data_IF_958734475846
#
_entry.id   IF_958734475846
#
_cell.length_a   1.000
_cell.length_b   1.000
_cell.length_c   1.000
_cell.angle_alpha   90.00
_cell.angle_beta   90.00
_cell.angle_gamma   90.00
#
_symmetry.space_group_name_H-M   'P 1'
#
loop_
_entity.id
_entity.type
_entity.pdbx_description
1 polymer ?
#
# COMPACT_ATOMS: atom_id res chain seq x y z
N UNK A 1 -40.60 -24.55 11.48
CA UNK A 1 -40.50 -24.84 10.13
C UNK A 1 -40.29 -23.87 9.62
N UNK A 2 -39.88 -23.06 9.39
CA UNK A 2 -40.02 -21.98 8.29
C UNK A 2 -40.08 -22.47 6.78
N UNK A 3 -40.81 -21.14 6.27
CA UNK A 3 -41.46 -21.53 4.81
C UNK A 3 -40.57 -21.15 4.15
N UNK A 4 -39.58 -22.09 3.21
CA UNK A 4 -38.51 -21.75 2.48
C UNK A 4 -39.48 -20.77 1.48
N UNK A 5 -39.16 -19.24 1.30
CA UNK A 5 -39.36 -18.14 0.54
C UNK A 5 -38.65 -18.62 -0.79
N UNK A 6 -38.94 -19.93 -1.09
CA UNK A 6 -37.83 -19.99 -2.74
C UNK A 6 -39.01 -20.01 -3.92
N UNK A 7 -38.77 -19.31 -4.14
CA UNK A 7 -39.65 -18.97 -5.70
C UNK A 7 -39.54 -19.53 -7.07
N UNK A 8 -38.19 -19.88 -7.30
CA UNK A 8 -37.35 -20.53 -8.38
C UNK A 8 -36.52 -21.11 -8.34
N UNK A 9 -36.01 -22.40 -8.83
CA UNK A 9 -34.33 -23.28 -9.30
C UNK A 9 -34.23 -22.89 -10.12
N UNK A 10 -33.15 -23.20 -10.50
CA UNK A 10 -31.82 -23.23 -11.68
C UNK A 10 -31.42 -24.22 -11.26
N UNK A 11 -31.12 -25.60 -12.33
CA UNK A 11 -29.88 -26.49 -11.83
C UNK A 11 -28.93 -26.75 -12.65
N UNK A 12 -27.87 -26.49 -12.66
CA UNK A 12 -26.47 -26.67 -13.71
C UNK A 12 -25.90 -27.63 -13.30
N UNK A 13 -25.22 -28.50 -14.28
CA UNK A 13 -24.95 -30.08 -14.56
C UNK A 13 -22.84 -29.01 -14.45
N UNK A 14 -22.36 -30.04 -13.14
CA UNK A 14 -21.12 -29.65 -13.19
C UNK A 14 -20.00 -30.32 -14.31
N UNK A 15 -20.59 -31.58 -14.03
CA UNK A 15 -19.93 -32.31 -14.77
C UNK A 15 -18.74 -31.90 -16.34
N UNK A 16 -19.55 -31.60 -17.08
CA UNK A 16 -19.01 -30.20 -18.04
C UNK A 16 -17.75 -29.74 -17.83
N UNK A 17 -17.44 -28.92 -16.29
CA UNK A 17 -16.90 -28.24 -16.09
C UNK A 17 -15.67 -28.84 -15.06
N UNK A 18 -15.60 -30.32 -15.26
CA UNK A 18 -14.70 -30.89 -14.86
C UNK A 18 -13.20 -30.99 -15.98
N UNK A 19 -13.54 -30.51 -17.50
CA UNK A 19 -12.28 -30.98 -17.98
C UNK A 19 -12.31 -29.68 -19.57
N UNK A 20 -13.45 -28.69 -19.08
CA UNK A 20 -13.10 -27.71 -20.00
C UNK A 20 -13.41 -26.38 -18.79
N UNK A 21 -11.95 -25.36 -19.24
CA UNK A 21 -11.90 -23.96 -19.09
C UNK A 21 -13.19 -23.07 -19.82
N UNK A 22 -13.52 -22.00 -19.50
CA UNK A 22 -14.67 -20.95 -19.90
C UNK A 22 -16.33 -22.24 -20.46
N UNK A 23 -16.74 -22.55 -19.70
CA UNK A 23 -18.28 -23.18 -19.91
C UNK A 23 -19.12 -21.59 -20.00
N UNK A 24 -20.01 -21.83 -20.82
CA UNK A 24 -21.38 -21.19 -21.01
C UNK A 24 -22.50 -22.10 -20.70
N UNK A 25 -23.19 -21.97 -19.69
CA UNK A 25 -24.71 -22.93 -19.47
C UNK A 25 -25.61 -21.95 -19.12
N UNK A 26 -26.50 -22.11 -20.08
CA UNK A 26 -28.14 -21.44 -19.72
C UNK A 26 -28.77 -22.13 -19.75
N UNK A 27 -29.44 -22.17 -18.62
CA UNK A 27 -30.46 -23.06 -17.69
C UNK A 27 -31.68 -21.98 -17.47
N UNK A 28 -33.31 -22.72 -17.79
CA UNK A 28 -34.28 -22.19 -17.04
C UNK A 28 -34.43 -22.01 -15.48
N UNK A 29 -34.77 -21.08 -15.21
CA UNK A 29 -35.49 -20.75 -13.55
C UNK A 29 -37.08 -21.35 -13.97
N UNK A 30 -36.93 -22.20 -13.08
CA UNK A 30 -38.60 -22.81 -13.02
C UNK A 30 -39.06 -21.90 -11.55
N UNK A 31 -40.55 -21.65 -11.92
CA UNK A 31 -41.06 -21.84 -10.66
C UNK A 31 -41.74 -22.72 -10.04
N UNK A 32 -42.49 -22.87 -8.67
CA UNK A 32 -43.13 -24.03 -8.09
C UNK A 32 -43.98 -24.71 -8.66
N UNK A 33 -44.69 -24.60 -9.58
CA UNK A 33 -45.95 -24.54 -10.31
C UNK A 33 -45.00 -24.76 -11.73
N UNK A 34 -43.91 -24.61 -12.29
CA UNK A 34 -43.30 -25.65 -13.24
C UNK A 34 -43.14 -24.51 -14.04
N UNK A 35 -43.74 -22.86 -13.73
CA UNK A 35 -43.45 -22.17 -15.19
C UNK A 35 -41.95 -21.85 -15.22
N UNK A 36 -42.17 -21.19 -16.62
CA UNK A 36 -40.64 -20.55 -16.39
C UNK A 36 -41.17 -18.75 -16.10
N UNK A 37 -39.98 -18.90 -15.10
CA UNK A 37 -39.68 -17.69 -14.27
C UNK A 37 -38.54 -16.66 -15.21
N UNK A 38 -37.58 -17.22 -15.21
CA UNK A 38 -36.36 -17.28 -16.02
C UNK A 38 -35.54 -17.89 -16.56
N UNK A 39 -34.43 -17.20 -16.88
CA UNK A 39 -32.81 -17.76 -17.47
C UNK A 39 -31.55 -17.42 -16.63
N UNK A 40 -31.11 -18.83 -16.19
CA UNK A 40 -29.99 -18.49 -15.60
C UNK A 40 -28.74 -19.08 -16.65
N UNK A 41 -27.89 -17.91 -16.72
CA UNK A 41 -26.30 -18.10 -17.03
C UNK A 41 -25.35 -18.23 -16.50
N UNK A 42 -24.35 -19.36 -16.65
CA UNK A 42 -23.12 -19.69 -15.47
C UNK A 42 -22.44 -19.87 -16.67
N UNK A 43 -21.25 -18.85 -16.16
CA UNK A 43 -20.26 -19.01 -17.12
C UNK A 43 -19.23 -19.24 -16.20
N UNK A 44 -18.33 -20.52 -16.17
CA UNK A 44 -17.13 -20.81 -15.04
C UNK A 44 -15.88 -20.58 -15.91
N UNK A 45 -15.38 -19.14 -15.36
CA UNK A 45 -13.90 -19.13 -15.90
C UNK A 45 -12.69 -19.12 -14.73
N UNK A 46 -11.84 -19.97 -15.28
CA UNK A 46 -10.53 -19.99 -14.19
C UNK A 46 -9.78 -18.91 -14.90
N UNK A 47 -9.57 -17.80 -13.83
CA UNK A 47 -8.74 -16.94 -13.91
C UNK A 47 -8.07 -16.80 -12.71
N UNK A 48 -6.36 -16.97 -12.39
CA UNK A 48 -5.34 -16.80 -11.55
C UNK A 48 -5.17 -15.38 -11.64
N UNK A 49 -5.79 -14.21 -11.99
CA UNK A 49 -6.11 -13.01 -12.14
C UNK A 49 -7.17 -12.34 -11.76
N UNK A 50 -7.18 -11.17 -11.28
CA UNK A 50 -8.39 -10.54 -11.45
C UNK A 50 -8.25 -9.38 -12.21
N UNK A 51 -9.67 -9.66 -13.10
CA UNK A 51 -10.23 -9.53 -14.88
C UNK A 51 -10.86 -8.19 -14.02
N UNK A 52 -10.25 -7.23 -13.54
CA UNK A 52 -10.46 -5.80 -13.91
C UNK A 52 -10.69 -5.24 -15.20
N UNK A 53 -12.07 -4.97 -15.30
CA UNK A 53 -12.62 -4.43 -16.37
C UNK A 53 -11.60 -3.66 -16.95
N UNK A 54 -11.45 -3.52 -18.45
CA UNK A 54 -11.16 -3.05 -19.60
C UNK A 54 -9.52 -3.49 -20.30
N UNK A 55 -10.06 -4.61 -21.03
CA UNK A 55 -9.33 -4.92 -22.30
C UNK A 55 -9.37 -5.93 -23.21
N UNK A 56 -10.86 -6.01 -23.60
CA UNK A 56 -11.21 -6.67 -25.15
C UNK A 56 -10.76 -6.48 -26.30
N UNK A 57 -9.64 -6.02 -26.23
CA UNK A 57 -9.06 -5.87 -27.94
C UNK A 57 -7.93 -6.81 -27.95
N UNK A 58 -8.27 -7.90 -28.29
CA UNK A 58 -7.32 -9.19 -28.78
C UNK A 58 -7.44 -10.49 -28.71
N UNK A 59 -8.47 -10.91 -27.96
CA UNK A 59 -8.56 -12.19 -27.41
C UNK A 59 -9.92 -12.60 -28.51
N UNK A 60 -8.90 -13.00 -29.67
CA UNK A 60 -10.14 -13.98 -30.83
C UNK A 60 -10.61 -15.48 -30.09
N UNK A 61 -12.03 -15.42 -29.75
CA UNK A 61 -12.51 -16.86 -29.56
C UNK A 61 -12.00 -17.67 -30.46
N UNK A 62 -11.42 -18.72 -30.21
CA UNK A 62 -11.35 -19.81 -30.78
C UNK A 62 -12.59 -20.68 -30.82
N UNK A 63 -13.16 -20.69 -32.38
CA UNK A 63 -14.27 -21.43 -32.39
C UNK A 63 -14.23 -22.84 -31.98
N UNK A 64 -14.76 -23.64 -30.75
CA UNK A 64 -15.00 -25.16 -31.07
C UNK A 64 -15.20 -25.66 -32.29
N UNK A 65 -14.10 -26.73 -32.32
CA UNK A 65 -14.61 -27.56 -33.82
C UNK A 65 -16.10 -28.12 -33.22
N UNK A 66 -16.75 -28.53 -34.57
CA UNK A 66 -18.11 -29.23 -34.44
C UNK A 66 -17.60 -30.74 -34.18
N UNK A 67 -16.50 -31.06 -34.81
CA UNK A 67 -16.35 -32.47 -33.75
C UNK A 67 -15.80 -32.98 -32.55
N UNK A 68 -16.25 -33.62 -32.04
CA UNK A 68 -16.50 -33.89 -30.63
C UNK A 68 -15.11 -35.21 -30.15
N UNK A 69 -14.68 -35.64 -30.87
CA UNK A 69 -13.50 -36.77 -31.11
C UNK A 69 -12.14 -36.34 -30.66
N UNK A 70 -11.81 -35.26 -31.73
CA UNK A 70 -10.74 -34.73 -31.81
C UNK A 70 -9.88 -33.42 -30.34
N UNK A 71 -10.19 -34.45 -29.15
CA UNK A 71 -9.72 -33.88 -27.80
C UNK A 71 -8.46 -34.41 -27.55
N UNK A 72 -7.45 -34.18 -28.28
CA UNK A 72 -5.91 -34.21 -28.19
C UNK A 72 -5.82 -34.32 -26.46
N UNK A 73 -5.64 -35.81 -25.24
CA UNK A 73 -5.26 -35.45 -23.87
C UNK A 73 -3.90 -34.51 -23.61
N UNK A 74 -3.65 -33.71 -23.94
CA UNK A 74 -2.56 -32.84 -23.75
C UNK A 74 -2.32 -31.69 -23.05
N UNK A 75 -2.87 -31.10 -23.07
CA UNK A 75 -3.80 -29.49 -22.81
C UNK A 75 -4.92 -29.48 -21.84
N UNK A 76 -5.68 -30.49 -21.04
CA UNK A 76 -6.72 -30.33 -20.35
C UNK A 76 -6.20 -30.05 -18.99
N UNK A 77 -6.17 -28.96 -18.38
CA UNK A 77 -5.77 -28.50 -17.21
C UNK A 77 -6.67 -28.76 -16.23
N UNK A 78 -7.16 -29.99 -16.27
CA UNK A 78 -7.93 -30.46 -14.79
C UNK A 78 -8.30 -29.41 -13.52
N UNK A 79 -9.67 -29.24 -13.26
CA UNK A 79 -10.00 -29.07 -12.21
C UNK A 79 -8.86 -29.17 -10.68
N UNK A 80 -8.18 -30.59 -10.95
CA UNK A 80 -7.72 -30.83 -9.67
C UNK A 80 -6.10 -30.29 -9.54
N UNK A 81 -5.72 -29.70 -11.03
CA UNK A 81 -4.72 -28.85 -10.95
C UNK A 81 -4.28 -27.72 -11.00
N UNK A 82 -5.84 -27.13 -10.57
CA UNK A 82 -5.82 -26.01 -9.83
C UNK A 82 -6.30 -25.52 -8.30
N UNK A 83 -6.09 -26.95 -7.91
CA UNK A 83 -6.25 -27.30 -6.35
C UNK A 83 -5.57 -26.17 -5.51
N UNK A 84 -6.42 -25.07 -4.29
CA UNK A 84 -5.57 -24.11 -3.99
C UNK A 84 -5.45 -22.77 -4.51
N UNK A 85 -5.83 -22.60 -5.85
CA UNK A 85 -6.43 -21.44 -6.60
C UNK A 85 -7.75 -20.98 -6.22
N UNK A 86 -7.66 -19.73 -6.82
CA UNK A 86 -8.81 -19.02 -6.98
C UNK A 86 -9.50 -19.14 -8.64
N UNK A 87 -10.79 -19.20 -8.19
CA UNK A 87 -11.78 -19.24 -9.81
C UNK A 87 -12.81 -18.51 -9.58
N UNK A 88 -13.06 -18.34 -10.82
CA UNK A 88 -14.04 -16.79 -10.97
C UNK A 88 -15.88 -17.67 -11.85
N UNK A 89 -16.95 -17.48 -11.06
CA UNK A 89 -17.85 -17.78 -11.29
C UNK A 89 -18.76 -16.47 -12.04
N UNK A 90 -19.37 -16.15 -13.34
CA UNK A 90 -19.70 -15.14 -13.90
C UNK A 90 -21.10 -15.72 -13.54
N UNK A 91 -22.01 -15.12 -13.12
CA UNK A 91 -23.67 -15.23 -13.26
C UNK A 91 -24.52 -14.19 -14.27
N UNK A 92 -25.12 -14.71 -14.99
CA UNK A 92 -26.17 -13.60 -15.55
C UNK A 92 -27.52 -14.27 -15.24
N UNK A 93 -28.01 -13.73 -14.57
CA UNK A 93 -29.73 -13.83 -14.06
C UNK A 93 -30.93 -12.81 -14.98
N UNK A 94 -31.48 -13.57 -16.24
CA UNK A 94 -32.66 -13.09 -16.48
C UNK A 94 -33.98 -13.55 -16.20
N UNK A 95 -34.88 -12.91 -15.68
CA UNK A 95 -36.08 -13.12 -15.31
C UNK A 95 -36.52 -12.41 -16.50
N UNK A 96 -37.94 -13.21 -16.58
CA UNK A 96 -39.01 -13.31 -17.68
C UNK A 96 -39.64 -12.03 -17.02
N UNK A 97 -39.80 -11.18 -17.78
CA UNK A 97 -40.80 -9.96 -16.95
C UNK A 97 -41.58 -9.24 -18.37
N UNK A 98 -42.74 -9.47 -18.35
CA UNK A 98 -43.75 -9.20 -19.48
C UNK A 98 -43.78 -7.62 -19.22
N UNK A 99 -43.12 -6.69 -18.61
CA UNK A 99 -43.42 -5.29 -18.43
C UNK A 99 -42.04 -4.36 -18.55
N UNK A 100 -42.24 -3.16 -19.02
CA UNK A 100 -40.97 -2.36 -19.40
C UNK A 100 -39.45 -2.13 -18.57
N UNK A 101 -37.92 -1.62 -19.22
CA UNK A 101 -37.14 -2.28 -18.49
C UNK A 101 -36.91 -1.75 -16.91
N UNK A 102 -37.13 -0.49 -16.98
CA UNK A 102 -37.79 0.35 -15.52
C UNK A 102 -38.23 -0.69 -14.31
N UNK A 103 -39.13 -1.24 -14.60
CA UNK A 103 -39.82 -2.62 -13.71
C UNK A 103 -39.13 -3.78 -13.66
N UNK A 104 -38.39 -4.33 -14.35
CA UNK A 104 -37.43 -5.35 -14.62
C UNK A 104 -36.36 -5.32 -13.45
N UNK A 105 -35.53 -4.25 -13.28
CA UNK A 105 -34.28 -4.05 -12.09
C UNK A 105 -35.29 -3.46 -10.56
N UNK A 106 -36.46 -3.01 -10.49
CA UNK A 106 -37.15 -2.87 -9.41
C UNK A 106 -38.08 -4.66 -8.67
N UNK A 107 -38.40 -5.17 -10.08
CA UNK A 107 -38.56 -6.70 -9.71
C UNK A 107 -37.09 -8.07 -9.23
N UNK A 108 -36.19 -7.37 -9.63
CA UNK A 108 -34.93 -7.98 -9.84
C UNK A 108 -34.58 -7.91 -8.11
N UNK A 109 -34.59 -6.15 -7.50
CA UNK A 109 -34.50 -6.27 -6.11
C UNK A 109 -35.25 -6.77 -5.37
N UNK A 110 -36.12 -7.09 -5.63
CA UNK A 110 -36.89 -8.35 -4.70
C UNK A 110 -36.81 -9.68 -4.64
N UNK A 111 -35.71 -10.32 -5.37
CA UNK A 111 -35.11 -11.43 -5.59
C UNK A 111 -33.63 -11.58 -4.47
N UNK A 112 -33.08 -12.71 -4.27
CA UNK A 112 -31.80 -13.03 -3.82
C UNK A 112 -31.39 -14.30 -4.60
N UNK A 113 -30.08 -14.58 -4.85
CA UNK A 113 -29.82 -15.84 -5.49
C UNK A 113 -28.80 -16.67 -4.32
N UNK A 114 -29.08 -18.12 -4.10
CA UNK A 114 -28.99 -18.47 -3.52
C UNK A 114 -28.37 -19.46 -4.00
N UNK A 115 -27.17 -20.24 -3.88
CA UNK A 115 -25.88 -21.24 -4.20
C UNK A 115 -25.60 -21.73 -2.85
N UNK A 116 -24.96 -23.02 -3.17
CA UNK A 116 -24.61 -24.14 -2.25
C UNK A 116 -23.57 -24.82 -3.05
N UNK A 117 -22.22 -24.70 -2.78
CA UNK A 117 -21.32 -26.07 -3.11
C UNK A 117 -21.27 -27.58 -2.01
N UNK A 118 -21.77 -28.51 -2.35
CA UNK A 118 -22.08 -29.39 -1.31
C UNK A 118 -22.88 -29.17 -0.17
N UNK A 119 -23.09 -29.63 0.80
CA UNK A 119 -24.16 -29.80 1.91
C UNK A 119 -23.90 -28.32 2.96
N UNK A 120 -23.03 -27.52 3.15
CA UNK A 120 -23.05 -26.67 3.83
C UNK A 120 -22.71 -25.69 3.51
N UNK A 121 -23.14 -24.16 3.80
CA UNK A 121 -23.34 -23.15 4.15
C UNK A 121 -23.95 -22.35 2.41
N UNK A 122 -24.81 -22.51 2.55
CA UNK A 122 -25.80 -21.64 1.33
C UNK A 122 -25.57 -20.11 1.09
N UNK A 123 -24.76 -19.58 0.15
CA UNK A 123 -24.39 -18.20 -0.02
C UNK A 123 -25.82 -17.89 -0.63
N UNK A 124 -25.86 -16.42 0.10
CA UNK A 124 -27.09 -16.03 -0.80
C UNK A 124 -26.61 -14.33 -0.77
N UNK A 125 -26.64 -13.86 -2.60
CA UNK A 125 -26.63 -12.96 -3.05
C UNK A 125 -27.30 -12.22 -3.36
N UNK A 126 -27.34 -10.31 -3.58
CA UNK A 126 -28.49 -9.69 -4.16
C UNK A 126 -28.65 -9.94 -5.64
N UNK A 127 -29.38 -10.03 -6.20
CA UNK A 127 -30.13 -10.89 -7.76
C UNK A 127 -29.26 -9.19 -8.71
N UNK A 128 -28.73 -9.46 -9.36
CA UNK A 128 -28.23 -8.73 -10.36
C UNK A 128 -27.89 -9.16 -11.53
N UNK A 129 -28.21 -8.31 -12.68
CA UNK A 129 -28.07 -8.90 -13.93
C UNK A 129 -27.26 -9.42 -14.52
N UNK A 130 -25.59 -9.20 -14.22
CA UNK A 130 -24.62 -9.85 -13.99
C UNK A 130 -23.69 -10.08 -12.64
N UNK A 131 -23.09 -10.85 -12.02
CA UNK A 131 -22.52 -11.00 -11.19
C UNK A 131 -21.31 -11.46 -11.56
N UNK A 132 -20.30 -11.24 -10.49
CA UNK A 132 -18.70 -12.51 -10.92
C UNK A 132 -18.59 -12.80 -9.10
N UNK A 133 -18.15 -14.26 -8.75
CA UNK A 133 -18.21 -14.52 -7.70
C UNK A 133 -16.67 -15.48 -7.59
N UNK A 134 -15.93 -14.94 -6.48
CA UNK A 134 -14.49 -15.90 -6.48
C UNK A 134 -14.45 -17.04 -5.77
N UNK A 135 -13.97 -18.33 -6.35
CA UNK A 135 -14.19 -19.55 -5.19
C UNK A 135 -13.02 -20.09 -5.14
N UNK A 136 -12.66 -20.62 -4.09
CA UNK A 136 -11.19 -21.25 -3.80
C UNK A 136 -11.73 -22.74 -4.03
N UNK A 137 -10.61 -23.46 -4.87
CA UNK A 137 -10.66 -24.83 -5.42
C UNK A 137 -10.03 -25.44 -4.69
N UNK A 138 -10.77 -26.54 -4.02
CA UNK A 138 -10.80 -26.95 -3.07
C UNK A 138 -10.87 -28.48 -3.13
N UNK A 139 -10.12 -29.80 -2.69
CA UNK A 139 -10.72 -30.61 -3.01
C UNK A 139 -11.88 -31.15 -3.08
N UNK A 140 -12.34 -30.74 -1.69
CA UNK A 140 -13.94 -30.84 -1.86
C UNK A 140 -15.01 -30.35 -2.87
N UNK A 141 -14.44 -29.17 -3.54
CA UNK A 141 -15.39 -28.57 -4.34
C UNK A 141 -14.66 -29.58 -5.53
N UNK A 142 -13.46 -29.94 -6.01
CA UNK A 142 -13.36 -30.94 -7.17
C UNK A 142 -14.32 -32.32 -7.06
N UNK A 143 -14.18 -32.82 -6.29
CA UNK A 143 -15.09 -34.17 -5.74
C UNK A 143 -16.69 -33.27 -6.38
N UNK A 144 -17.49 -32.49 -5.74
CA UNK A 144 -18.64 -32.27 -5.80
C UNK A 144 -18.77 -31.48 -7.18
N UNK A 145 -17.69 -31.15 -7.79
CA UNK A 145 -18.07 -30.91 -9.26
C UNK A 145 -17.99 -32.15 -10.10
N UNK A 146 -17.43 -33.07 -9.95
CA UNK A 146 -17.26 -34.54 -10.08
C UNK A 146 -18.59 -34.88 -10.14
N UNK A 147 -19.64 -34.80 -9.25
CA UNK A 147 -20.43 -36.01 -8.70
C UNK A 147 -21.47 -35.24 -8.79
N UNK A 148 -21.88 -34.03 -8.61
CA UNK A 148 -22.88 -33.11 -8.72
C UNK A 148 -23.51 -32.52 -9.49
N UNK A 149 -24.63 -31.70 -9.21
CA UNK A 149 -25.59 -30.38 -9.60
C UNK A 149 -25.47 -28.99 -8.88
N UNK A 150 -24.85 -28.27 -9.56
CA UNK A 150 -25.20 -27.25 -8.30
C UNK A 150 -26.44 -26.18 -8.57
N UNK A 151 -27.37 -26.11 -7.65
CA UNK A 151 -28.47 -25.88 -7.43
C UNK A 151 -28.44 -24.24 -7.44
N UNK A 152 -29.18 -23.25 -7.73
CA UNK A 152 -29.29 -22.11 -8.02
C UNK A 152 -30.63 -21.72 -7.26
N UNK A 153 -31.17 -21.46 -6.15
CA UNK A 153 -32.57 -21.12 -5.80
C UNK A 153 -32.51 -19.75 -6.14
N UNK A 154 -33.66 -18.99 -6.70
CA UNK A 154 -34.24 -17.61 -6.56
C UNK A 154 -35.59 -17.72 -5.12
N UNK A 155 -34.71 -16.82 -4.39
CA UNK A 155 -35.66 -16.83 -3.15
C UNK A 155 -36.26 -15.01 -2.85
N UNK A 156 -37.11 -15.18 -2.56
CA UNK A 156 -37.47 -13.35 -2.40
C UNK A 156 -36.84 -12.70 -1.07
N UNK A 157 -36.43 -11.95 -1.48
CA UNK A 157 -35.75 -10.85 -0.55
C UNK A 157 -36.70 -10.76 1.02
N UNK A 158 -36.72 -11.37 1.71
CA UNK A 158 -37.48 -11.28 3.03
C UNK A 158 -37.67 -9.73 3.17
N UNK A 159 -39.11 -9.03 3.44
CA UNK A 159 -39.33 -7.82 4.44
C UNK A 159 -38.48 -7.80 5.74
N UNK A 160 -37.87 -7.80 6.63
CA UNK A 160 -37.48 -5.81 6.36
C UNK A 160 -35.90 -5.75 6.37
N UNK A 161 -34.97 -6.21 5.18
CA UNK A 161 -33.79 -5.29 5.14
C UNK A 161 -33.60 -4.10 5.25
N UNK A 162 -34.57 -3.11 5.97
CA UNK A 162 -34.39 -1.10 5.61
C UNK A 162 -33.80 -1.30 7.53
N UNK A 163 -34.25 -2.06 8.58
CA UNK A 163 -34.31 -1.88 9.81
C UNK A 163 -32.63 -3.15 10.35
N UNK A 164 -32.89 -4.15 9.86
CA UNK A 164 -31.51 -4.80 9.60
C UNK A 164 -30.04 -3.81 9.43
N UNK A 165 -30.04 -3.92 8.07
CA UNK A 165 -29.62 -2.93 7.10
C UNK A 165 -29.08 -1.13 8.06
N UNK A 166 -30.28 -0.78 8.37
CA UNK A 166 -29.54 0.92 9.07
C UNK A 166 -29.37 0.35 10.40
N UNK A 167 -29.42 -0.50 11.08
CA UNK A 167 -28.94 -1.22 12.82
C UNK A 167 -27.59 -1.05 12.17
N UNK A 168 -27.17 -1.94 10.98
CA UNK A 168 -26.10 -2.12 10.85
C UNK A 168 -24.88 -1.02 10.26
N UNK A 169 -25.76 -0.39 9.28
CA UNK A 169 -25.06 0.89 9.07
C UNK A 169 -24.93 2.10 10.36
N UNK A 170 -25.73 2.14 11.39
CA UNK A 170 -25.75 2.97 11.90
C UNK A 170 -24.52 2.53 13.52
N UNK A 171 -24.86 1.32 13.41
CA UNK A 171 -23.20 0.46 13.83
C UNK A 171 -21.57 0.83 13.66
N UNK A 172 -21.59 0.45 12.16
CA UNK A 172 -20.56 1.07 11.56
C UNK A 172 -20.15 2.45 11.29
N UNK A 173 -21.31 3.03 11.22
CA UNK A 173 -20.86 4.63 11.23
C UNK A 173 -20.34 5.16 12.96
N UNK A 174 -20.92 4.51 13.81
CA UNK A 174 -20.02 4.89 15.13
C UNK A 174 -19.34 4.34 15.46
N UNK A 175 -18.78 3.29 14.78
CA UNK A 175 -17.56 2.21 15.02
C UNK A 175 -16.37 3.51 14.13
N UNK A 176 -16.81 3.47 12.80
CA UNK A 176 -16.45 4.91 11.94
C UNK A 176 -15.87 6.22 13.10
N UNK A 177 -17.22 6.41 13.67
CA UNK A 177 -16.92 8.03 14.14
C UNK A 177 -15.86 7.71 15.13
N UNK A 178 -15.70 6.55 16.05
CA UNK A 178 -15.08 5.73 17.28
C UNK A 178 -13.81 6.31 16.53
N UNK A 179 -13.31 4.81 15.41
CA UNK A 179 -12.04 5.27 15.14
C UNK A 179 -11.38 6.82 14.95
N UNK A 180 -12.22 7.48 13.88
CA UNK A 180 -11.88 8.62 13.38
C UNK A 180 -11.29 9.70 14.94
N UNK A 181 -12.63 10.11 16.01
CA UNK A 181 -12.40 10.85 16.92
C UNK A 181 -11.21 10.31 17.38
N UNK A 182 -10.47 8.68 16.94
CA UNK A 182 -9.47 7.79 18.15
C UNK A 182 -8.04 8.37 17.37
N UNK A 183 -8.31 8.22 15.34
CA UNK A 183 -6.94 8.72 15.37
C UNK A 183 -6.72 10.14 14.83
N UNK A 184 -7.53 11.18 15.69
CA UNK A 184 -8.00 12.22 15.41
C UNK A 184 -6.54 13.06 16.86
N UNK A 185 -6.89 11.94 17.69
CA UNK A 185 -6.14 12.05 19.07
C UNK A 185 -5.22 11.84 18.86
N UNK A 186 -5.03 11.01 17.91
CA UNK A 186 -3.06 10.20 17.44
C UNK A 186 -2.50 11.36 16.93
N UNK A 187 -3.22 12.29 16.03
CA UNK A 187 -2.78 13.41 15.29
C UNK A 187 -2.48 14.28 15.64
N UNK A 188 -3.24 14.71 16.82
CA UNK A 188 -3.12 15.83 17.52
C UNK A 188 -2.12 15.27 19.06
N UNK A 189 -1.53 14.10 19.42
CA UNK A 189 -1.12 14.17 19.79
C UNK A 189 0.52 13.58 19.37
N UNK A 190 1.03 13.37 18.19
CA UNK A 190 1.72 13.37 17.03
C UNK A 190 2.41 14.81 16.64
N UNK A 191 1.66 15.36 16.41
CA UNK A 191 1.89 17.31 16.55
C UNK A 191 2.05 18.11 17.69
N UNK A 192 1.52 17.64 18.72
CA UNK A 192 2.11 18.04 19.88
C UNK A 192 3.83 17.59 20.13
N UNK A 193 4.34 16.42 19.84
CA UNK A 193 5.34 15.62 20.02
C UNK A 193 6.10 16.47 18.95
N UNK A 194 5.72 16.79 17.87
CA UNK A 194 6.50 17.11 16.87
C UNK A 194 6.63 18.62 17.17
N UNK A 195 6.13 19.63 17.74
CA UNK A 195 6.20 20.77 18.00
C UNK A 195 6.80 20.96 19.48
N UNK A 196 7.02 19.91 19.84
CA UNK A 196 8.12 19.68 21.26
C UNK A 196 9.22 19.99 20.39
N UNK A 197 9.64 18.48 19.21
CA UNK A 197 10.79 18.30 18.96
C UNK A 197 11.69 19.65 18.22
N UNK A 198 10.34 20.15 17.62
CA UNK A 198 10.94 21.24 16.65
C UNK A 198 11.57 22.70 17.49
N UNK A 199 10.90 22.59 18.51
CA UNK A 199 11.22 23.52 19.76
C UNK A 199 12.61 23.12 20.23
N UNK A 200 12.87 21.98 20.53
CA UNK A 200 14.43 20.89 20.81
C UNK A 200 15.11 21.98 20.15
N UNK A 201 14.92 21.16 18.87
CA UNK A 201 15.75 21.66 17.76
C UNK A 201 16.48 22.93 17.19
N UNK A 202 15.20 23.80 17.65
CA UNK A 202 15.72 25.36 17.93
C UNK A 202 16.48 26.02 18.95
N UNK A 203 16.48 25.22 20.02
CA UNK A 203 17.07 25.36 21.13
C UNK A 203 18.31 24.76 21.18
N UNK A 204 18.88 23.69 20.74
CA UNK A 204 20.05 23.27 19.84
C UNK A 204 20.63 24.10 19.11
N UNK A 205 20.26 24.40 17.75
CA UNK A 205 20.89 25.58 16.49
C UNK A 205 21.00 26.87 17.46
N UNK A 206 19.98 27.24 18.64
CA UNK A 206 20.82 28.66 18.96
C UNK A 206 21.87 28.45 20.00
N UNK A 207 21.82 27.10 20.69
CA UNK A 207 22.89 26.99 21.18
C UNK A 207 24.39 27.12 20.62
N UNK A 208 24.37 26.09 19.70
CA UNK A 208 25.29 26.12 18.46
C UNK A 208 25.74 26.94 17.78
N UNK A 209 24.98 28.42 17.71
CA UNK A 209 25.03 29.27 17.07
C UNK A 209 25.90 30.37 18.40
N UNK A 210 25.48 29.95 19.15
CA UNK A 210 25.97 31.11 20.37
C UNK A 210 27.38 30.64 20.63
N UNK A 211 27.69 29.21 20.26
CA UNK A 211 29.18 28.34 20.75
C UNK A 211 29.87 28.96 19.05
N UNK A 212 29.35 28.92 17.99
CA UNK A 212 30.38 29.33 17.02
C UNK A 212 30.57 31.17 17.06
N UNK A 213 29.59 31.66 17.44
CA UNK A 213 30.09 33.36 18.23
C UNK A 213 31.06 33.23 19.11
N UNK A 214 31.10 32.37 20.24
CA UNK A 214 32.07 32.28 21.00
C UNK A 214 33.35 32.10 20.69
N UNK A 215 33.75 30.71 19.60
CA UNK A 215 34.65 30.19 19.30
C UNK A 215 35.08 31.62 17.76
N UNK A 216 34.57 32.22 17.35
CA UNK A 216 34.86 32.98 16.52
C UNK A 216 35.36 34.41 17.39
N UNK A 217 35.17 34.54 18.47
CA UNK A 217 35.41 35.42 19.30
C UNK A 217 36.83 35.29 19.92
N UNK A 218 37.24 34.16 20.74
CA UNK A 218 38.63 33.63 20.96
C UNK A 218 39.67 33.31 19.95
N UNK A 219 39.22 32.97 18.48
CA UNK A 219 39.80 32.93 17.44
C UNK A 219 40.46 34.77 17.10
N UNK A 220 39.63 35.18 17.00
CA UNK A 220 39.81 36.35 16.79
C UNK A 220 41.36 37.33 18.19
N UNK A 221 40.70 36.70 19.09
CA UNK A 221 41.47 37.42 20.21
C UNK A 221 42.88 36.89 20.44
N UNK A 222 43.00 35.45 19.43
CA UNK A 222 44.55 34.87 19.54
C UNK A 222 44.99 35.09 18.21
N UNK A 223 43.98 35.51 17.08
CA UNK A 223 45.07 35.60 16.17
C UNK A 223 45.43 37.64 17.05
N UNK A 224 44.95 38.51 17.27
CA UNK A 224 45.83 39.91 17.76
C UNK A 224 46.94 39.31 18.85
N UNK A 225 46.22 38.51 19.81
CA UNK A 225 47.78 38.02 20.15
C UNK A 225 49.05 37.62 19.45
N UNK A 226 48.97 36.92 18.64
CA UNK A 226 50.08 36.35 17.88
C UNK A 226 50.77 37.94 17.13
N UNK A 227 49.75 38.47 17.12
CA UNK A 227 50.83 39.70 15.47
C UNK A 227 51.19 40.39 16.88
N UNK A 228 50.77 40.62 18.21
CA UNK A 228 51.22 41.31 19.13
C UNK A 228 52.70 40.57 19.34
N UNK A 229 52.66 39.21 19.66
CA UNK A 229 53.94 38.53 19.96
C UNK A 229 55.07 38.62 18.90
N UNK A 230 54.36 38.86 17.93
CA UNK A 230 54.88 38.46 16.56
C UNK A 230 55.88 40.38 16.53
N UNK A 231 55.04 41.16 16.74
CA UNK A 231 55.71 42.61 17.08
C UNK A 231 56.71 43.02 18.13
N UNK A 232 56.22 42.08 19.12
CA UNK A 232 57.34 42.01 20.46
C UNK A 232 58.79 41.13 20.18
N UNK A 233 58.72 40.51 19.17
CA UNK A 233 60.14 39.64 18.71
C UNK A 233 60.56 40.50 17.82
N UNK A 234 59.76 41.07 17.26
CA UNK A 234 60.87 41.92 16.42
C UNK A 234 61.28 43.28 17.07
N UNK A 235 60.61 43.87 18.22
CA UNK A 235 61.41 45.04 19.01
C UNK A 235 62.50 44.38 20.09
N UNK A 236 62.00 42.89 20.15
CA UNK A 236 63.29 42.01 20.63
C UNK A 236 64.98 42.41 19.96
N UNK A 237 64.28 41.62 18.85
CA UNK A 237 65.28 41.75 17.72
C UNK A 237 66.06 43.16 17.45
N UNK A 238 65.32 44.09 16.99
CA UNK A 238 65.76 45.57 16.97
C UNK A 238 66.64 45.53 18.22
N UNK A 239 65.97 45.54 19.51
CA UNK A 239 66.93 45.85 20.70
C UNK A 239 68.10 45.11 21.17
N UNK A 240 68.23 43.90 21.03
CA UNK A 240 69.65 43.16 20.71
C UNK A 240 70.66 43.83 19.53
N UNK A 241 69.94 44.16 18.26
CA UNK A 241 70.76 44.51 17.03
C UNK A 241 71.66 46.07 17.93
N UNK A 242 71.09 46.77 18.46
CA UNK A 242 71.08 47.71 18.85
C UNK A 242 72.14 47.93 19.78
N UNK A 243 72.16 46.52 21.22
CA UNK A 243 73.08 46.32 22.15
C UNK A 243 74.41 46.09 21.58
N UNK A 244 74.58 45.05 20.28
CA UNK A 244 75.45 44.30 19.85
C UNK A 244 76.00 45.46 19.11
N UNK A 245 75.75 46.57 18.97
CA UNK A 245 76.29 47.56 18.06
C UNK A 245 76.97 48.72 19.27
N UNK A 246 76.36 49.36 20.11
CA UNK A 246 76.90 49.58 21.54
C UNK A 246 77.92 48.69 22.12
N UNK A 247 78.06 47.36 22.21
CA UNK A 247 78.94 46.64 22.50
C UNK A 247 80.23 46.99 21.53
N UNK A 248 79.62 46.32 20.12
CA UNK A 248 80.88 46.82 18.77
C UNK A 248 81.73 48.36 19.50
N UNK A 249 80.55 49.53 19.06
CA UNK A 249 81.45 50.85 19.39
C UNK A 249 82.12 51.04 21.00
N UNK A 250 81.77 50.27 22.10
CA UNK A 250 82.14 50.41 23.18
C UNK A 250 84.16 49.73 23.11
N UNK A 251 83.95 48.41 22.59
CA UNK A 251 85.04 47.83 22.00
C UNK A 251 86.21 48.65 21.41
N UNK A 252 85.57 49.51 20.48
CA UNK A 252 86.74 50.07 19.71
C UNK A 252 86.82 51.59 20.63
N UNK A 253 86.21 51.93 21.26
CA UNK A 253 86.70 53.05 22.18
C UNK A 253 87.70 52.73 23.52
N UNK A 254 87.84 51.12 23.89
CA UNK A 254 88.15 50.39 24.40
C UNK A 254 89.28 50.42 23.91
N UNK A 255 89.65 49.76 22.66
CA UNK A 255 91.06 50.00 22.34
C UNK A 255 91.71 50.97 21.29
N UNK A 256 90.97 51.48 21.19
CA UNK A 256 91.43 53.09 20.41
C UNK A 256 92.25 54.03 22.32
N UNK A 257 92.19 53.29 23.59
CA UNK A 257 92.32 54.00 24.59
C UNK A 257 93.01 53.39 25.11
N UNK A 258 93.30 51.69 24.95
CA UNK A 258 94.04 51.04 25.17
C UNK A 258 95.33 51.52 24.13
N UNK A 259 95.72 51.73 22.91
CA UNK A 259 96.29 52.38 21.75
C UNK A 259 96.85 53.09 22.39
N UNK A 260 96.00 54.23 22.44
CA UNK A 260 96.57 55.73 22.78
C UNK A 260 97.44 55.64 24.26
N UNK A 261 97.02 54.73 25.28
CA UNK A 261 97.77 54.32 26.51
C UNK A 261 99.39 54.07 25.90
N UNK A 262 99.39 53.10 24.96
CA UNK A 262 100.42 52.46 24.49
C UNK A 262 101.49 53.33 23.72
N UNK A 263 100.33 54.01 23.05
CA UNK A 263 101.56 55.24 21.99
C UNK A 263 101.91 56.29 22.64
N UNK A 264 101.66 56.68 24.47
CA UNK A 264 102.11 57.58 25.02
C UNK A 264 103.56 57.17 26.24
N UNK A 265 103.23 55.79 25.93
CA UNK A 265 104.10 54.76 27.01
C UNK A 265 105.22 54.71 26.12
N UNK A 266 105.25 55.31 24.89
CA UNK A 266 106.63 54.96 23.61
C UNK A 266 107.10 56.11 23.15
N UNK A 267 106.63 57.01 23.96
CA UNK A 267 107.38 58.62 24.18
C UNK A 267 108.33 58.90 25.11
N UNK A 268 109.00 58.30 26.04
CA UNK A 268 109.71 59.07 27.06
C UNK A 268 111.30 58.71 26.32
#
# INVERSE_FOLDING_TARGET
MESSQCVGQALVGLRPLRHMLDVEATVPIFADDGAALGRLAVRLRPSTTPSVVTDNRGVTAKRVPDDVDDLSDNEVESLEALAGTFIWLSLATHLVVDKPPTQLVLKQQQYCLEYAFGQANAQTTSMAHEQTIKVLVNHELVQYVSTDVLAFSVRLASRDPSKALMEQLGREHATMLEEAEKERRRNDALLAELTNLVGQVKSHEDELRKQAEKSQAASSELAKAQEKARADVREREALQRQLQEADAKWQVLATTAENAKSKVCCMQ
#
